data_IF_966303376723
#
_entry.id   IF_966303376723
#
_cell.length_a   1.000
_cell.length_b   1.000
_cell.length_c   1.000
_cell.angle_alpha   90.00
_cell.angle_beta   90.00
_cell.angle_gamma   90.00
#
_symmetry.space_group_name_H-M   'P 1'
#
loop_
_entity.id
_entity.type
_entity.pdbx_description
1 polymer ?
#
# COMPACT_ATOMS: atom_id res chain seq x y z
N UNK A 1 -14.54 49.34 17.67
CA UNK A 1 -14.20 49.40 16.65
C UNK A 1 -14.28 47.90 16.08
N UNK A 2 -15.54 48.08 14.85
CA UNK A 2 -16.37 47.27 14.29
C UNK A 2 -15.51 47.04 12.95
N UNK A 3 -14.76 47.51 12.63
CA UNK A 3 -13.79 47.54 11.69
C UNK A 3 -12.76 46.52 11.52
N UNK A 4 -11.89 45.90 12.77
CA UNK A 4 -11.39 44.98 13.25
C UNK A 4 -12.01 43.77 13.06
N UNK A 5 -13.27 43.85 12.95
CA UNK A 5 -13.99 42.79 13.41
C UNK A 5 -13.67 41.61 12.80
N UNK A 6 -13.84 41.63 10.89
CA UNK A 6 -13.83 41.36 9.95
C UNK A 6 -12.52 40.43 9.90
N UNK A 7 -11.50 41.53 10.32
CA UNK A 7 -10.28 40.75 10.07
C UNK A 7 -9.52 40.03 11.12
N UNK A 8 -9.62 39.44 12.22
CA UNK A 8 -10.09 38.94 12.99
C UNK A 8 -10.91 37.70 12.80
N UNK A 9 -12.12 37.88 12.27
CA UNK A 9 -12.60 36.88 11.74
C UNK A 9 -11.99 35.80 10.83
N UNK A 10 -11.88 36.62 9.93
CA UNK A 10 -10.95 35.79 8.80
C UNK A 10 -9.75 35.32 9.35
N UNK A 11 -9.04 35.77 9.94
CA UNK A 11 -7.62 35.36 10.80
C UNK A 11 -8.16 34.17 11.29
N UNK A 12 -9.02 34.10 12.74
CA UNK A 12 -9.27 33.14 13.24
C UNK A 12 -9.81 32.09 12.56
N UNK A 13 -10.38 32.07 11.38
CA UNK A 13 -10.83 30.76 10.94
C UNK A 13 -10.02 30.18 9.94
N UNK A 14 -8.74 31.20 9.49
CA UNK A 14 -7.82 30.50 8.68
C UNK A 14 -6.41 30.01 10.02
N UNK A 15 -6.20 30.59 10.82
CA UNK A 15 -5.97 29.24 11.75
C UNK A 15 -5.96 28.20 12.24
N UNK A 16 -7.65 28.14 12.71
CA UNK A 16 -8.06 27.09 12.84
C UNK A 16 -8.03 25.65 12.01
N UNK A 17 -8.62 26.07 10.55
CA UNK A 17 -7.86 25.46 9.65
C UNK A 17 -6.75 24.97 9.45
N UNK A 18 -5.55 25.83 9.62
CA UNK A 18 -4.08 25.50 9.49
C UNK A 18 -3.76 24.36 10.53
N UNK A 19 -4.06 24.98 11.82
CA UNK A 19 -4.20 23.38 12.43
C UNK A 19 -4.52 22.42 12.62
N UNK A 20 -5.99 22.29 12.06
CA UNK A 20 -6.50 20.88 12.05
C UNK A 20 -6.10 20.32 10.92
N UNK A 21 -5.51 20.80 9.63
CA UNK A 21 -5.35 20.49 8.15
C UNK A 21 -3.95 19.89 8.80
N UNK A 22 -2.79 20.25 9.74
CA UNK A 22 -1.23 20.05 9.81
C UNK A 22 -1.69 19.22 11.03
N UNK A 23 -2.08 19.13 11.97
CA UNK A 23 -2.64 17.81 12.84
C UNK A 23 -3.11 16.43 12.12
N UNK A 24 -3.98 16.52 10.65
CA UNK A 24 -4.33 15.72 9.97
C UNK A 24 -3.03 15.24 9.45
N UNK A 25 -2.57 16.32 8.60
CA UNK A 25 -1.23 15.28 7.60
C UNK A 25 -0.26 14.65 8.15
N UNK A 26 -0.05 14.97 9.99
CA UNK A 26 0.88 14.68 10.97
C UNK A 26 0.63 13.49 10.89
N UNK A 27 -1.06 13.07 11.64
CA UNK A 27 -1.46 11.69 12.01
C UNK A 27 -1.44 10.77 10.51
N UNK A 28 -1.36 11.56 9.58
CA UNK A 28 -1.74 10.59 8.00
C UNK A 28 0.07 10.10 7.88
N UNK A 29 1.15 10.87 8.05
CA UNK A 29 2.20 11.00 7.93
C UNK A 29 3.14 9.90 9.19
N UNK A 30 2.65 9.62 9.68
CA UNK A 30 2.44 8.59 10.94
C UNK A 30 2.36 6.82 10.28
N UNK A 31 0.65 7.51 10.14
CA UNK A 31 -0.01 5.90 9.37
C UNK A 31 0.73 5.66 8.02
N UNK A 32 0.91 6.72 7.47
CA UNK A 32 2.15 6.32 6.38
C UNK A 32 3.12 5.15 6.73
N UNK A 33 3.72 5.73 7.17
CA UNK A 33 5.33 5.28 8.00
C UNK A 33 4.91 3.89 8.25
N UNK A 34 3.97 3.58 9.13
CA UNK A 34 3.29 2.14 9.80
C UNK A 34 2.66 1.42 8.52
N UNK A 35 2.03 1.91 7.67
CA UNK A 35 1.64 1.38 6.42
C UNK A 35 3.02 0.54 5.28
N UNK A 36 3.95 0.94 5.26
CA UNK A 36 5.17 1.25 4.98
C UNK A 36 5.96 -0.20 5.59
N UNK A 37 6.28 0.09 7.35
CA UNK A 37 6.61 -1.17 8.10
C UNK A 37 6.27 -2.62 7.88
N UNK A 38 4.62 -2.40 8.05
CA UNK A 38 3.72 -3.55 7.63
C UNK A 38 3.88 -4.09 6.68
N UNK A 39 4.04 -3.35 5.30
CA UNK A 39 4.28 -4.13 3.40
C UNK A 39 5.73 -4.35 3.55
N UNK A 40 6.28 -3.97 4.25
CA UNK A 40 7.31 -4.43 4.24
C UNK A 40 7.75 -5.68 5.53
N UNK A 41 7.40 -6.19 6.57
CA UNK A 41 6.81 -7.11 7.31
C UNK A 41 5.83 -8.57 6.44
N UNK A 42 5.24 -7.66 5.47
CA UNK A 42 3.82 -8.57 4.86
C UNK A 42 5.09 -9.12 3.69
N UNK A 43 6.09 -8.63 2.97
CA UNK A 43 6.73 -9.12 2.22
C UNK A 43 7.79 -10.41 2.56
N UNK A 44 8.20 -10.02 3.77
CA UNK A 44 8.91 -10.93 4.13
C UNK A 44 8.49 -12.28 4.62
N UNK A 45 7.05 -12.59 4.59
CA UNK A 45 6.44 -13.54 4.42
C UNK A 45 5.94 -14.41 2.78
N UNK A 46 6.62 -13.69 2.34
CA UNK A 46 6.23 -14.47 0.64
C UNK A 46 7.59 -15.20 0.49
N UNK A 47 6.91 -16.41 -0.55
CA UNK A 47 7.16 -17.59 -1.01
C UNK A 47 9.25 -17.75 -1.55
N UNK A 48 9.06 -16.11 -2.03
CA UNK A 48 10.37 -15.83 -2.41
C UNK A 48 11.50 -16.11 -1.46
N UNK A 49 11.39 -15.50 -0.33
CA UNK A 49 12.27 -15.87 0.91
C UNK A 49 12.33 -16.57 1.36
N UNK A 50 11.62 -17.69 1.55
CA UNK A 50 12.11 -19.04 1.49
C UNK A 50 13.10 -20.02 -0.03
N UNK A 51 13.99 -19.36 -0.28
CA UNK A 51 14.47 -19.93 -1.41
C UNK A 51 15.83 -20.35 -0.69
N UNK A 52 16.22 -19.81 0.19
CA UNK A 52 17.78 -20.08 0.87
C UNK A 52 17.54 -21.17 1.66
N UNK A 53 16.18 -21.24 2.56
CA UNK A 53 16.08 -22.12 3.46
C UNK A 53 16.15 -23.50 3.37
N UNK A 54 15.21 -23.27 2.03
CA UNK A 54 15.53 -24.55 0.71
C UNK A 54 16.78 -25.21 0.52
N UNK A 55 17.61 -24.41 0.01
CA UNK A 55 18.87 -24.69 -0.82
C UNK A 55 19.84 -24.76 0.62
N UNK A 56 19.66 -24.22 1.54
CA UNK A 56 20.37 -25.04 2.92
C UNK A 56 19.70 -26.55 3.41
N UNK A 57 18.90 -26.51 3.33
CA UNK A 57 18.37 -28.19 3.94
C UNK A 57 19.14 -28.99 3.11
N UNK A 58 19.08 -29.05 1.30
CA UNK A 58 19.70 -29.84 0.44
C UNK A 58 21.38 -29.84 0.45
N UNK A 59 22.13 -29.01 0.94
CA UNK A 59 23.43 -28.53 1.42
C UNK A 59 23.64 -29.07 2.70
N UNK A 60 22.67 -29.40 3.71
CA UNK A 60 23.51 -29.95 5.06
C UNK A 60 23.62 -31.43 5.29
N UNK A 61 22.95 -32.04 4.06
CA UNK A 61 23.08 -33.47 4.05
C UNK A 61 24.70 -33.59 3.35
N UNK A 62 25.80 -32.30 3.47
CA UNK A 62 27.45 -32.60 2.91
C UNK A 62 28.13 -31.55 3.67
N UNK A 63 27.53 -31.04 4.19
CA UNK A 63 28.90 -29.99 5.22
C UNK A 63 28.33 -29.36 5.81
N UNK A 64 28.99 -29.53 7.18
CA UNK A 64 28.36 -28.99 8.90
C UNK A 64 28.93 -27.69 9.29
N UNK A 65 29.41 -26.81 8.80
CA UNK A 65 29.90 -25.57 8.59
C UNK A 65 29.27 -24.30 7.82
N UNK A 66 29.14 -22.89 8.79
CA UNK A 66 28.62 -21.88 8.17
C UNK A 66 26.89 -22.09 7.82
N UNK A 67 26.52 -21.55 8.66
CA UNK A 67 24.73 -21.76 9.06
C UNK A 67 24.73 -20.57 8.99
N UNK A 68 24.38 -19.61 8.17
CA UNK A 68 23.94 -18.09 8.59
C UNK A 68 22.45 -17.90 9.49
N UNK A 69 22.49 -17.59 9.79
CA UNK A 69 21.10 -17.82 10.95
C UNK A 69 20.19 -16.62 10.57
N UNK A 70 19.06 -16.97 9.74
CA UNK A 70 18.28 -16.51 9.19
C UNK A 70 17.15 -15.50 10.32
N UNK A 71 16.84 -14.21 10.49
CA UNK A 71 16.31 -14.40 11.47
C UNK A 71 14.81 -14.10 10.49
N UNK A 72 13.81 -15.22 11.49
CA UNK A 72 12.81 -15.31 11.33
C UNK A 72 11.44 -14.33 11.42
N UNK A 73 10.11 -14.26 10.23
CA UNK A 73 9.58 -13.41 10.52
C UNK A 73 8.94 -13.58 12.41
N UNK A 74 8.64 -12.46 12.90
CA UNK A 74 8.45 -12.74 14.35
C UNK A 74 9.24 -12.55 15.14
N UNK A 75 9.97 -12.53 14.91
CA UNK A 75 11.36 -12.05 16.09
C UNK A 75 11.67 -10.53 16.56
N UNK A 76 11.07 -9.95 15.32
CA UNK A 76 10.86 -8.38 15.67
C UNK A 76 10.12 -7.79 16.31
N UNK A 77 8.54 -8.98 17.25
CA UNK A 77 7.55 -8.42 17.54
C UNK A 77 8.23 -9.24 19.28
N UNK A 78 9.14 -10.41 19.33
CA UNK A 78 9.63 -10.80 20.41
C UNK A 78 10.25 -9.61 21.42
N UNK A 79 9.66 -8.50 22.16
CA UNK A 79 9.64 -8.01 23.10
C UNK A 79 10.56 -8.10 24.83
N UNK A 80 11.90 -7.96 24.59
CA UNK A 80 12.22 -8.40 25.96
C UNK A 80 12.02 -7.05 27.15
N UNK A 81 12.23 -6.02 26.79
CA UNK A 81 11.91 -4.54 28.12
C UNK A 81 11.62 -3.85 26.89
N UNK A 82 10.61 -3.10 27.89
CA UNK A 82 9.66 -1.83 27.47
C UNK A 82 10.53 -0.48 27.13
N UNK A 83 11.88 -0.33 27.84
CA UNK A 83 12.78 0.31 28.04
C UNK A 83 13.53 0.38 26.90
N UNK A 84 13.45 -0.23 25.74
CA UNK A 84 14.25 -0.28 23.96
C UNK A 84 12.87 0.01 23.24
N UNK A 85 12.58 1.08 23.02
CA UNK A 85 11.67 1.44 21.76
C UNK A 85 11.83 1.41 20.68
N UNK A 86 11.42 0.36 19.43
CA UNK A 86 11.72 0.56 18.69
C UNK A 86 11.31 1.29 17.50
N UNK A 87 11.45 1.95 16.35
CA UNK A 87 10.14 2.46 16.07
C UNK A 87 9.02 2.44 15.52
N UNK A 88 8.52 1.33 15.52
CA UNK A 88 7.15 1.31 15.64
C UNK A 88 6.43 1.80 16.74
N UNK A 89 7.27 1.21 17.91
CA UNK A 89 6.91 1.70 19.56
C UNK A 89 6.45 3.50 19.30
N UNK A 90 7.36 3.84 19.10
CA UNK A 90 7.46 5.52 18.76
C UNK A 90 6.59 5.97 17.83
N UNK A 91 6.09 5.34 16.87
CA UNK A 91 5.29 5.48 15.82
C UNK A 91 4.02 5.16 16.48
N UNK A 92 3.02 4.08 16.83
CA UNK A 92 2.24 4.20 17.70
C UNK A 92 1.95 4.75 18.80
N UNK A 93 2.74 5.10 19.49
CA UNK A 93 2.57 6.09 21.00
C UNK A 93 2.37 7.52 20.33
N UNK A 94 2.63 8.26 19.48
CA UNK A 94 2.43 9.30 18.69
C UNK A 94 1.15 9.50 17.82
N UNK A 95 0.59 8.46 17.20
CA UNK A 95 -0.37 7.90 16.77
C UNK A 95 -1.57 8.14 17.51
N UNK A 96 -0.95 7.61 18.79
CA UNK A 96 -2.12 7.19 19.54
C UNK A 96 -2.34 8.81 20.27
N UNK A 97 -1.40 9.27 20.84
CA UNK A 97 -1.73 11.06 21.53
C UNK A 97 -2.29 11.75 20.39
N UNK A 98 -1.85 11.97 18.93
CA UNK A 98 -2.08 12.31 17.87
C UNK A 98 -3.95 12.69 17.71
N UNK A 99 -4.69 11.11 17.80
CA UNK A 99 -5.57 10.77 17.44
C UNK A 99 -6.13 10.82 18.85
N UNK A 100 -6.37 10.80 19.74
CA UNK A 100 -6.43 11.27 20.37
C UNK A 100 -6.91 12.61 20.55
N UNK A 101 -5.83 13.57 20.31
CA UNK A 101 -6.30 15.25 20.20
C UNK A 101 -7.20 15.90 19.09
N UNK A 102 -7.22 14.60 17.91
CA UNK A 102 -8.27 14.60 16.70
C UNK A 102 -9.60 14.25 17.03
N UNK A 103 -9.64 13.09 17.98
CA UNK A 103 -10.93 12.70 18.45
C UNK A 103 -11.86 13.19 19.81
N UNK A 104 -11.04 14.41 20.90
CA UNK A 104 -11.08 15.14 21.38
C UNK A 104 -12.39 16.29 21.85
N UNK A 105 -12.60 16.57 20.49
CA UNK A 105 -14.16 17.15 19.99
C UNK A 105 -14.59 16.83 18.61
N UNK A 106 -15.66 16.65 18.91
CA UNK A 106 -16.33 15.68 17.26
C UNK A 106 -16.31 17.37 16.19
N UNK A 107 -16.81 18.52 16.82
CA UNK A 107 -16.73 19.78 16.16
C UNK A 107 -15.85 21.07 17.34
N UNK A 108 -15.74 21.71 16.40
CA UNK A 108 -15.06 23.31 16.64
C UNK A 108 -15.61 24.65 15.99
N UNK A 109 -16.21 25.10 17.21
CA UNK A 109 -17.22 26.20 16.04
C UNK A 109 -16.66 27.56 16.66
N UNK A 110 -16.36 28.09 15.58
CA UNK A 110 -15.59 29.25 15.35
C UNK A 110 -16.35 30.15 14.89
N UNK A 111 -17.16 31.59 15.34
CA UNK A 111 -18.07 32.29 15.20
C UNK A 111 -19.09 31.66 14.43
N UNK A 112 -19.73 31.59 13.31
CA UNK A 112 -20.77 31.26 12.64
C UNK A 112 -20.55 29.96 11.86
N UNK A 113 -18.82 29.28 12.07
CA UNK A 113 -18.62 28.12 11.13
C UNK A 113 -18.40 27.21 12.50
N UNK A 114 -18.77 26.22 11.75
CA UNK A 114 -18.28 24.98 12.49
C UNK A 114 -17.01 24.00 11.42
N UNK A 115 -16.20 23.61 12.55
CA UNK A 115 -15.26 22.48 11.90
C UNK A 115 -15.31 21.35 12.26
N UNK A 116 -15.26 20.06 11.79
CA UNK A 116 -14.69 18.86 12.41
C UNK A 116 -13.61 18.02 11.84
N UNK A 117 -12.54 18.25 13.18
CA UNK A 117 -11.19 17.72 12.61
C UNK A 117 -11.23 16.23 12.04
N UNK A 118 -11.94 15.23 12.54
CA UNK A 118 -11.83 13.88 11.95
C UNK A 118 -11.75 14.05 10.77
N UNK A 119 -12.72 14.84 9.75
CA UNK A 119 -12.94 15.05 8.73
C UNK A 119 -11.90 15.03 7.89
N UNK A 120 -11.21 16.20 7.87
CA UNK A 120 -9.05 16.04 7.99
C UNK A 120 -8.65 15.34 8.03
N UNK A 121 -8.94 14.52 8.76
CA UNK A 121 -7.88 13.16 8.67
C UNK A 121 -8.25 12.11 7.73
N UNK A 122 -9.96 12.25 7.53
CA UNK A 122 -10.68 10.85 6.63
C UNK A 122 -10.11 11.84 5.01
N UNK A 123 -10.12 12.72 4.60
CA UNK A 123 -9.68 13.22 3.24
C UNK A 123 -8.41 13.11 3.11
N UNK A 124 -7.64 13.41 3.80
CA UNK A 124 -6.02 12.65 4.04
C UNK A 124 -5.68 11.34 3.58
N UNK A 125 -6.37 10.64 4.54
CA UNK A 125 -6.44 9.03 4.21
C UNK A 125 -6.38 8.63 2.86
N UNK A 126 -7.71 9.18 2.72
CA UNK A 126 -8.35 8.77 0.97
C UNK A 126 -7.48 9.09 0.01
N UNK A 127 -7.05 10.55 0.18
CA UNK A 127 -6.13 10.96 -0.54
C UNK A 127 -4.92 10.60 -0.45
N UNK A 128 -4.40 9.71 0.27
CA UNK A 128 -2.74 9.24 1.05
C UNK A 128 -2.96 7.47 0.01
N UNK A 129 -4.24 7.14 0.44
CA UNK A 129 -4.29 5.73 -0.21
C UNK A 129 -4.73 5.43 -1.60
N UNK A 130 -5.27 6.28 -2.18
CA UNK A 130 -5.14 6.49 -3.55
C UNK A 130 -3.91 6.46 -4.02
N UNK A 131 -2.53 7.18 -3.47
CA UNK A 131 -1.93 7.47 -4.27
C UNK A 131 -0.92 6.34 -3.63
N UNK A 132 -1.12 5.49 -2.66
CA UNK A 132 -0.25 4.18 -1.94
C UNK A 132 -0.86 3.43 -3.25
N UNK A 133 -1.87 3.28 -3.65
CA UNK A 133 -2.29 2.09 -4.49
C UNK A 133 -1.46 2.36 -5.54
N UNK A 134 -1.45 2.92 -6.55
CA UNK A 134 -0.48 3.05 -8.13
C UNK A 134 0.63 3.26 -7.56
N UNK A 135 1.11 3.80 -6.21
CA UNK A 135 2.43 3.74 -6.18
C UNK A 135 3.09 2.64 -5.91
N UNK A 136 2.38 1.71 -5.35
CA UNK A 136 2.78 0.49 -4.88
C UNK A 136 2.78 -0.62 -6.39
N UNK A 137 2.00 -0.03 -7.43
CA UNK A 137 2.17 -0.82 -8.48
C UNK A 137 3.74 -1.06 -9.11
N UNK A 138 4.58 -0.14 -8.93
CA UNK A 138 5.83 -0.05 -9.09
C UNK A 138 6.02 -0.05 -10.75
N UNK A 139 5.44 0.70 -11.49
CA UNK A 139 5.26 0.88 -12.91
C UNK A 139 6.13 1.79 -13.23
N UNK A 140 7.39 1.18 -14.48
CA UNK A 140 8.21 1.63 -14.79
C UNK A 140 8.22 1.61 -16.43
N UNK A 141 8.23 3.11 -17.07
CA UNK A 141 7.80 2.44 -18.71
C UNK A 141 9.29 2.30 -19.30
N UNK A 142 9.81 2.67 -18.65
CA UNK A 142 11.74 2.84 -19.43
C UNK A 142 12.35 1.04 -18.93
N UNK A 143 12.28 1.01 -17.95
CA UNK A 143 12.29 -0.69 -17.62
C UNK A 143 11.44 -1.58 -17.61
N UNK A 144 9.85 -1.34 -18.62
CA UNK A 144 9.15 -2.11 -18.40
C UNK A 144 8.72 -3.11 -17.19
N UNK A 145 9.31 -2.57 -16.24
CA UNK A 145 8.92 -3.51 -14.90
C UNK A 145 7.56 -2.95 -14.11
N UNK A 146 6.90 -3.85 -13.20
CA UNK A 146 5.63 -3.71 -12.67
C UNK A 146 5.56 -4.98 -11.76
N UNK A 147 5.12 -4.54 -10.59
CA UNK A 147 5.18 -5.25 -9.29
C UNK A 147 3.95 -6.67 -9.88
N UNK A 148 4.63 -7.56 -9.47
CA UNK A 148 3.73 -9.10 -9.48
C UNK A 148 1.99 -8.55 -8.92
N UNK A 149 0.92 -9.12 -9.77
CA UNK A 149 -0.56 -8.84 -8.89
C UNK A 149 -0.40 -9.72 -7.13
N UNK A 150 0.64 -10.27 -7.01
CA UNK A 150 -0.07 -10.89 -5.70
C UNK A 150 1.24 -10.56 -4.58
N UNK A 151 2.22 -9.82 -5.08
CA UNK A 151 3.10 -8.72 -4.35
C UNK A 151 2.11 -7.69 -4.03
N UNK A 152 1.78 -7.09 -5.03
CA UNK A 152 0.73 -5.69 -4.93
C UNK A 152 -0.41 -6.26 -4.10
N UNK A 153 -1.20 -6.98 -3.97
CA UNK A 153 -2.34 -7.71 -3.42
C UNK A 153 -1.77 -7.82 -1.80
N UNK A 154 -0.90 -8.65 -1.11
CA UNK A 154 -0.46 -8.54 -0.32
C UNK A 154 0.07 -7.04 0.19
N UNK A 155 0.48 -6.55 -0.20
CA UNK A 155 1.01 -5.29 0.32
C UNK A 155 -0.12 -3.67 0.70
N UNK A 156 -1.14 -3.87 -0.54
CA UNK A 156 -3.13 -3.75 -0.01
C UNK A 156 -3.47 -3.77 0.96
N UNK A 157 -3.56 -5.17 0.85
CA UNK A 157 -4.40 -6.21 2.25
C UNK A 157 -3.43 -5.33 3.31
N UNK A 158 -2.03 -5.61 3.47
CA UNK A 158 -1.29 -4.89 4.66
C UNK A 158 -1.43 -3.47 4.76
N UNK A 159 -1.58 -2.76 3.97
CA UNK A 159 -1.91 -1.16 4.25
C UNK A 159 -3.41 -1.49 4.79
N UNK A 160 -4.57 -1.98 3.88
CA UNK A 160 -6.19 -2.04 4.56
C UNK A 160 -6.14 -2.49 6.46
N UNK A 161 -5.18 -3.48 6.44
CA UNK A 161 -5.36 -3.59 8.05
C UNK A 161 -4.66 -2.66 8.39
N UNK A 162 -3.74 -1.48 8.21
CA UNK A 162 -3.49 -0.61 9.48
C UNK A 162 -4.58 0.30 9.01
N UNK A 163 -4.81 0.75 8.32
CA UNK A 163 -5.51 1.58 8.12
C UNK A 163 -6.92 1.43 9.24
N UNK A 164 -7.34 -0.43 8.76
CA UNK A 164 -8.65 -1.23 9.59
C UNK A 164 -8.27 -0.07 10.76
N UNK A 165 -6.89 -0.61 12.04
CA UNK A 165 -6.84 -0.24 13.01
C UNK A 165 -7.09 1.23 13.03
N UNK A 166 -6.61 2.06 12.62
CA UNK A 166 -7.07 3.78 13.12
C UNK A 166 -8.20 3.59 13.44
N UNK A 167 -9.61 3.50 12.74
CA UNK A 167 -10.76 2.92 13.68
C UNK A 167 -10.90 3.05 15.31
N UNK A 168 -10.02 2.49 15.30
CA UNK A 168 -9.85 2.01 16.98
C UNK A 168 -9.55 3.23 17.55
N UNK A 169 -8.70 4.53 17.12
CA UNK A 169 -8.07 5.68 18.17
C UNK A 169 -9.32 6.56 17.21
N UNK A 170 -9.91 6.70 16.10
CA UNK A 170 -11.15 7.63 15.94
C UNK A 170 -11.91 7.59 14.98
N UNK A 171 -13.34 7.98 15.33
CA UNK A 171 -14.29 7.32 15.05
C UNK A 171 -14.50 8.07 13.58
N UNK A 172 -14.04 7.44 12.88
CA UNK A 172 -13.76 7.69 10.95
C UNK A 172 -14.58 6.50 10.58
N UNK A 173 -15.04 6.17 9.36
CA UNK A 173 -15.68 5.06 8.45
C UNK A 173 -14.26 4.73 7.35
N UNK A 174 -13.65 3.70 7.58
CA UNK A 174 -12.44 3.85 6.89
C UNK A 174 -12.94 3.00 5.76
N UNK A 175 -13.73 2.15 6.09
CA UNK A 175 -14.85 1.22 5.00
C UNK A 175 -15.65 2.32 3.79
N UNK A 176 -15.54 3.26 4.53
CA UNK A 176 -16.21 4.09 2.93
C UNK A 176 -14.57 4.81 2.32
N UNK A 177 -13.47 5.50 2.98
CA UNK A 177 -12.21 5.54 2.37
C UNK A 177 -12.07 3.92 1.28
N UNK A 178 -11.87 2.77 1.56
CA UNK A 178 -11.66 1.78 1.07
C UNK A 178 -12.87 2.03 -0.05
N UNK A 179 -13.79 1.78 -0.26
CA UNK A 179 -15.01 1.82 -0.86
C UNK A 179 -14.93 2.71 -2.29
N UNK A 180 -14.22 3.90 -1.58
CA UNK A 180 -14.01 5.08 -3.01
C UNK A 180 -13.06 4.90 -3.68
N UNK A 181 -11.79 4.57 -2.75
CA UNK A 181 -10.52 4.40 -3.38
C UNK A 181 -10.34 3.27 -4.29
N UNK A 182 -10.79 2.26 -3.50
CA UNK A 182 -10.33 0.72 -4.38
C UNK A 182 -11.44 0.49 -5.71
N UNK A 183 -12.76 1.29 -5.53
CA UNK A 183 -13.12 1.18 -6.70
C UNK A 183 -12.67 2.05 -7.91
N UNK A 184 -12.38 3.34 -7.68
CA UNK A 184 -11.75 3.83 -8.64
C UNK A 184 -10.65 3.36 -9.47
N UNK A 185 -9.93 2.71 -8.42
CA UNK A 185 -8.68 1.58 -9.14
C UNK A 185 -9.25 0.55 -10.32
N UNK A 186 -10.65 0.14 -10.31
CA UNK A 186 -11.35 -1.03 -10.93
C UNK A 186 -11.40 0.33 -12.80
N UNK A 187 -11.48 1.20 -12.51
CA UNK A 187 -11.88 1.96 -13.95
C UNK A 187 -10.37 2.64 -14.65
N UNK A 188 -10.47 3.14 -15.98
CA UNK A 188 -9.09 3.39 -16.36
C UNK A 188 -8.28 4.67 -15.99
N UNK A 189 -9.17 5.42 -15.22
CA UNK A 189 -9.38 6.28 -14.89
C UNK A 189 -9.49 7.19 -13.38
N UNK A 190 -9.07 7.51 -12.76
CA UNK A 190 -9.40 8.03 -11.36
C UNK A 190 -10.53 9.07 -11.33
N UNK A 191 -11.17 9.62 -10.28
CA UNK A 191 -11.61 10.80 -10.39
C UNK A 191 -10.95 11.84 -10.71
N UNK A 192 -9.65 12.16 -10.91
CA UNK A 192 -8.94 12.91 -10.80
C UNK A 192 -8.13 13.10 -12.15
N UNK A 193 -8.01 11.90 -13.01
CA UNK A 193 -7.73 11.29 -14.15
C UNK A 193 -6.30 10.94 -13.99
N UNK A 194 -6.38 10.49 -13.25
CA UNK A 194 -4.83 9.81 -13.42
C UNK A 194 -5.02 8.10 -13.58
N UNK A 195 -3.89 7.63 -13.86
CA UNK A 195 -3.79 6.21 -14.55
C UNK A 195 -4.42 5.37 -12.87
N UNK A 196 -4.87 4.66 -12.97
CA UNK A 196 -5.15 3.30 -12.15
C UNK A 196 -4.31 2.09 -12.20
N UNK A 197 -4.78 1.43 -11.02
CA UNK A 197 -4.13 -0.15 -11.33
C UNK A 197 -4.63 -0.87 -12.63
N UNK A 198 -6.17 -0.95 -12.60
CA UNK A 198 -6.33 -1.29 -13.75
C UNK A 198 -6.13 -0.72 -15.04
N UNK A 199 -5.66 0.18 -15.26
CA UNK A 199 -5.39 0.30 -16.72
C UNK A 199 -3.30 0.40 -16.91
N UNK A 200 -2.70 0.78 -15.62
CA UNK A 200 -1.60 0.41 -15.60
C UNK A 200 -1.26 -1.45 -15.95
N UNK A 201 -1.96 -2.12 -15.59
CA UNK A 201 -1.74 -4.03 -16.24
C UNK A 201 -2.60 -4.34 -17.21
N UNK A 202 -3.72 -3.64 -17.54
CA UNK A 202 -4.02 -3.64 -18.95
C UNK A 202 -3.13 -2.82 -20.04
N UNK A 203 -2.39 -1.88 -20.04
CA UNK A 203 -0.85 -2.10 -20.31
C UNK A 203 -0.04 -2.79 -20.67
N UNK A 204 0.36 -3.23 -19.58
CA UNK A 204 1.14 -4.09 -19.29
C UNK A 204 1.42 -5.69 -20.27
N UNK A 205 0.08 -6.29 -19.57
CA UNK A 205 0.15 -7.10 -19.93
C UNK A 205 -0.14 -7.15 -21.54
N UNK A 206 -0.63 -6.11 -22.11
CA UNK A 206 -1.10 -5.88 -24.01
C UNK A 206 0.30 -5.22 -24.50
N UNK A 207 1.10 -4.52 -23.87
CA UNK A 207 2.35 -3.82 -25.29
C UNK A 207 3.38 -4.79 -24.40
N UNK A 208 3.56 -5.14 -23.11
CA UNK A 208 5.06 -5.85 -23.00
C UNK A 208 4.35 -7.28 -23.01
N UNK A 209 3.73 -8.32 -22.21
CA UNK A 209 3.49 -9.47 -22.37
C UNK A 209 3.03 -9.68 -23.68
N UNK A 210 2.05 -9.42 -23.95
CA UNK A 210 1.44 -10.36 -25.11
C UNK A 210 2.20 -10.14 -26.79
N UNK A 211 2.52 -8.44 -25.90
CA UNK A 211 4.30 -8.13 -27.76
C UNK A 211 5.23 -9.39 -27.53
N UNK A 212 5.47 -9.51 -26.30
CA UNK A 212 6.70 -11.23 -26.42
C UNK A 212 6.22 -12.35 -27.06
N UNK A 213 4.82 -12.76 -26.69
CA UNK A 213 4.45 -13.92 -26.73
C UNK A 213 4.33 -13.85 -28.62
N UNK A 214 3.74 -12.75 -29.28
CA UNK A 214 3.83 -12.36 -30.61
C UNK A 214 5.33 -12.53 -31.24
N UNK A 215 6.49 -12.12 -30.59
CA UNK A 215 7.61 -12.04 -31.04
C UNK A 215 7.73 -13.39 -30.91
N UNK A 216 7.32 -14.62 -30.28
CA UNK A 216 8.05 -15.64 -30.67
C UNK A 216 8.69 -16.00 -28.91
N UNK A 217 9.13 -14.76 -28.35
CA UNK A 217 9.97 -15.25 -27.31
C UNK A 217 9.31 -15.86 -25.54
N UNK A 218 7.98 -15.77 -25.69
CA UNK A 218 7.17 -16.38 -24.64
C UNK A 218 5.79 -17.23 -25.53
N UNK A 219 5.76 -18.45 -24.90
CA UNK A 219 4.36 -19.07 -25.10
C UNK A 219 3.45 -19.82 -24.04
N UNK A 220 2.36 -19.89 -24.56
CA UNK A 220 1.41 -20.66 -23.34
C UNK A 220 1.52 -22.15 -23.25
N UNK A 221 1.62 -22.81 -21.91
CA UNK A 221 1.84 -23.87 -21.67
C UNK A 221 1.01 -24.31 -20.82
N UNK A 222 0.07 -25.35 -21.79
CA UNK A 222 -1.43 -26.38 -20.85
C UNK A 222 -0.76 -27.10 -19.71
N UNK A 223 -0.05 -27.03 -19.70
CA UNK A 223 0.88 -27.90 -18.44
C UNK A 223 0.67 -27.41 -17.13
N UNK A 224 1.20 -26.01 -17.48
CA UNK A 224 1.72 -25.19 -16.27
C UNK A 224 0.42 -24.13 -16.44
N UNK A 225 -1.00 -23.71 -17.39
CA UNK A 225 -1.92 -23.45 -17.07
C UNK A 225 -1.56 -21.76 -16.96
N UNK A 226 -0.01 -21.11 -17.49
CA UNK A 226 0.50 -19.95 -17.55
C UNK A 226 1.16 -19.59 -18.76
N UNK A 227 1.47 -18.34 -19.13
CA UNK A 227 2.71 -18.37 -20.56
C UNK A 227 3.89 -18.38 -19.87
N UNK A 228 4.89 -18.87 -20.49
CA UNK A 228 5.91 -19.41 -20.10
C UNK A 228 7.28 -18.49 -21.23
N UNK A 229 8.39 -18.28 -20.72
CA UNK A 229 9.64 -17.54 -21.10
C UNK A 229 10.35 -18.92 -22.00
N UNK A 230 10.28 -18.60 -23.57
CA UNK A 230 11.46 -19.80 -24.38
C UNK A 230 12.55 -19.13 -23.99
N UNK A 231 13.01 -17.84 -23.85
CA UNK A 231 14.25 -17.59 -24.07
C UNK A 231 15.01 -17.79 -22.72
N UNK A 232 16.49 -18.14 -22.79
CA UNK A 232 17.49 -18.30 -21.82
C UNK A 232 16.95 -17.41 -20.78
N UNK A 233 17.26 -17.53 -19.47
CA UNK A 233 17.37 -16.48 -18.12
C UNK A 233 17.99 -15.20 -18.55
N UNK A 234 17.30 -13.92 -18.52
CA UNK A 234 18.22 -12.89 -18.71
C UNK A 234 18.13 -11.92 -20.00
N UNK A 235 17.19 -12.53 -20.69
CA UNK A 235 16.94 -12.39 -22.36
C UNK A 235 15.73 -11.54 -22.61
N UNK A 236 15.18 -11.82 -21.32
CA UNK A 236 14.09 -10.62 -21.14
C UNK A 236 13.70 -9.82 -19.81
N UNK A 237 13.24 -8.88 -19.52
CA UNK A 237 13.25 -8.34 -18.13
C UNK A 237 12.45 -8.85 -16.98
N UNK A 238 11.42 -9.75 -17.56
CA UNK A 238 10.76 -10.57 -16.58
C UNK A 238 10.41 -12.47 -16.75
N UNK A 239 9.84 -12.91 -16.05
CA UNK A 239 9.58 -14.24 -16.36
C UNK A 239 8.14 -14.35 -16.41
N UNK A 240 7.54 -14.82 -17.24
CA UNK A 240 6.01 -14.26 -17.56
C UNK A 240 5.66 -14.94 -17.13
N UNK A 241 6.00 -16.31 -16.43
CA UNK A 241 4.80 -17.66 -15.93
C UNK A 241 4.99 -16.53 -14.32
N UNK A 242 5.87 -15.74 -13.62
CA UNK A 242 5.61 -15.11 -12.59
C UNK A 242 4.68 -13.86 -12.58
N UNK A 243 3.78 -13.91 -13.79
CA UNK A 243 3.20 -12.60 -13.60
C UNK A 243 1.48 -13.29 -14.61
N UNK A 244 1.57 -14.71 -15.00
CA UNK A 244 0.42 -15.11 -15.55
C UNK A 244 0.08 -16.48 -15.12
N UNK A 245 0.79 -17.22 -14.23
CA UNK A 245 -0.21 -18.44 -13.52
C UNK A 245 -1.23 -17.53 -12.89
N UNK A 246 -1.85 -19.13 -12.21
CA UNK A 246 -3.46 -18.73 -12.00
C UNK A 246 -3.64 -18.26 -10.75
N UNK A 247 -2.21 -17.97 -9.97
CA UNK A 247 -2.39 -17.46 -8.93
C UNK A 247 -2.45 -15.50 -8.72
N UNK A 248 -1.44 -15.09 -9.93
CA UNK A 248 -1.60 -13.73 -10.48
C UNK A 248 -2.44 -13.53 -10.84
N UNK A 249 -3.10 -13.99 -11.74
CA UNK A 249 -4.60 -13.77 -12.39
C UNK A 249 -5.60 -13.88 -11.49
N UNK A 250 -5.42 -14.79 -10.80
CA UNK A 250 -6.25 -14.54 -9.34
C UNK A 250 -6.47 -13.52 -8.72
N UNK A 251 -5.21 -12.93 -8.15
CA UNK A 251 -4.56 -11.78 -7.55
C UNK A 251 -5.27 -10.31 -8.08
N UNK A 252 -4.93 -10.51 -9.57
CA UNK A 252 -4.73 -9.01 -10.35
C UNK A 252 -6.18 -9.02 -10.66
N UNK A 253 -7.30 -10.38 -10.50
CA UNK A 253 -8.39 -10.38 -10.41
C UNK A 253 -9.24 -9.40 -9.11
N UNK A 254 -8.74 -10.10 -8.17
CA UNK A 254 -8.93 -9.40 -6.58
C UNK A 254 -9.03 -8.16 -7.01
N UNK A 255 -7.69 -7.32 -7.32
CA UNK A 255 -7.56 -5.97 -6.91
C UNK A 255 -8.24 -4.73 -8.09
N UNK A 256 -8.38 -5.89 -9.05
CA UNK A 256 -9.43 -4.64 -10.34
C UNK A 256 -10.61 -4.67 -10.20
N UNK A 257 -11.46 -6.26 -9.85
CA UNK A 257 -12.81 -6.95 -9.75
C UNK A 257 -13.06 -7.08 -11.37
N UNK A 258 -14.26 -7.01 -11.87
CA UNK A 258 -15.21 -7.38 -13.06
C UNK A 258 -14.83 -6.57 -13.51
N UNK A 259 -15.44 -4.99 -13.23
CA UNK A 259 -14.77 -3.73 -14.11
C UNK A 259 -13.43 -3.43 -14.75
N UNK A 260 -12.55 -4.10 -14.18
CA UNK A 260 -11.60 -3.72 -14.54
C UNK A 260 -10.90 -5.35 -15.85
N UNK A 261 -11.79 -6.29 -14.94
CA UNK A 261 -11.30 -7.36 -15.84
C UNK A 261 -12.22 -7.40 -17.35
N UNK A 262 -13.17 -6.68 -17.22
CA UNK A 262 -14.12 -6.61 -18.53
C UNK A 262 -13.21 -5.76 -19.89
#
# INVERSE_FOLDING_TARGET
CPEERHHIRERSLSVVNIFLDEMAKEAKNIITTICDEQCTMSDKLLPKHCAQTIANRKKKDKNKKNTIEIVKPGAESYRKTREELTTMDKLHMALTELCYAINYCTTVNVWEYTFAPREYLHQHLETRFSKALVGMVMFNQDTSEIAKPSELLVSVRAYMNVLQTVENYVHIDITRVFNNCLLQQTQNMDSHGEKTIASLYTQWYSEILLRRVSAGSICFSMNQKAFVSLTAEGAIPFNAEEYSDINELRSLAELIGPYGMK
#
